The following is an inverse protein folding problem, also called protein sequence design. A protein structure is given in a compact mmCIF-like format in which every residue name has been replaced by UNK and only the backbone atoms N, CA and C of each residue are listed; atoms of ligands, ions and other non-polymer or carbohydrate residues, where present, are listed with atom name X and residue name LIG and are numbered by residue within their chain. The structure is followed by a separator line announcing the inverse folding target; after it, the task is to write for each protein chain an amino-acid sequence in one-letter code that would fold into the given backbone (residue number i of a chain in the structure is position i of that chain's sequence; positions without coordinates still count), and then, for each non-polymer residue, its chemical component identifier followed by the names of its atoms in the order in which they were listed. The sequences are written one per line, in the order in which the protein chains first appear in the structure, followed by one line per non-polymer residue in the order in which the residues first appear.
data_IF_845552814237
#
_entry.id   IF_845552814237
#
_cell.length_a   1.000
_cell.length_b   1.000
_cell.length_c   1.000
_cell.angle_alpha   90.00
_cell.angle_beta   90.00
_cell.angle_gamma   90.00
#
_symmetry.space_group_name_H-M   'P 1'
#
loop_
_entity.id
_entity.type
_entity.pdbx_description
1 polymer ?
#
# COMPACT_ATOMS: atom_id res chain seq x y z
N UNK A 1 -30.92 31.66 21.42
CA UNK A 1 -28.88 31.48 21.18
C UNK A 1 -28.50 30.31 21.87
N UNK A 2 -28.55 29.82 22.78
CA UNK A 2 -28.19 28.45 24.00
C UNK A 2 -28.61 27.12 23.24
N UNK A 3 -29.84 27.19 22.78
CA UNK A 3 -30.35 25.75 22.16
C UNK A 3 -29.77 25.59 20.68
N UNK A 4 -29.37 26.43 19.99
CA UNK A 4 -28.71 26.44 18.47
C UNK A 4 -26.65 26.19 19.09
N UNK A 5 -26.74 26.62 19.46
CA UNK A 5 -25.22 26.19 20.55
C UNK A 5 -24.76 24.44 20.69
N UNK A 6 -26.21 24.32 21.77
CA UNK A 6 -26.29 22.92 22.06
C UNK A 6 -26.14 21.91 21.38
N UNK A 7 -27.04 22.48 20.06
CA UNK A 7 -27.32 21.42 18.77
C UNK A 7 -26.15 21.59 18.38
N UNK A 8 -25.25 22.23 17.43
CA UNK A 8 -23.75 22.53 17.24
C UNK A 8 -22.40 21.30 17.49
N UNK A 9 -22.85 21.76 19.23
CA UNK A 9 -21.94 21.12 19.99
C UNK A 9 -22.06 19.60 19.59
N UNK A 10 -23.57 19.36 19.39
CA UNK A 10 -24.13 17.78 19.34
C UNK A 10 -23.42 17.07 18.03
N UNK A 11 -23.70 17.49 17.45
CA UNK A 11 -23.49 17.76 15.49
C UNK A 11 -21.48 17.85 15.37
N UNK A 12 -21.01 18.42 16.01
CA UNK A 12 -19.47 18.08 16.13
C UNK A 12 -19.20 17.05 16.75
N UNK A 13 -19.57 16.78 17.71
CA UNK A 13 -19.10 15.54 18.81
C UNK A 13 -19.56 14.27 17.71
N UNK A 14 -20.49 14.32 17.70
CA UNK A 14 -21.29 12.96 16.70
C UNK A 14 -20.34 13.38 15.01
N UNK A 15 -19.87 14.16 14.68
CA UNK A 15 -19.10 14.09 13.50
C UNK A 15 -17.58 13.69 14.31
N UNK A 16 -16.96 13.81 14.86
CA UNK A 16 -15.57 13.20 15.55
C UNK A 16 -15.86 12.02 15.94
N UNK A 17 -17.01 11.55 16.31
CA UNK A 17 -17.15 10.02 16.66
C UNK A 17 -17.30 9.33 15.90
N UNK A 18 -17.84 9.68 14.76
CA UNK A 18 -18.15 9.31 13.15
C UNK A 18 -16.77 9.06 12.50
N UNK A 19 -15.50 10.20 12.67
CA UNK A 19 -14.73 10.38 11.71
C UNK A 19 -13.66 9.23 12.69
N UNK A 20 -13.65 9.18 13.95
CA UNK A 20 -13.19 7.74 14.69
C UNK A 20 -13.24 6.91 14.54
N UNK A 21 -14.57 6.27 14.38
CA UNK A 21 -14.79 5.07 14.13
C UNK A 21 -14.21 4.74 12.46
N UNK A 22 -14.21 5.67 11.79
CA UNK A 22 -14.24 5.04 10.25
C UNK A 22 -12.75 4.80 10.18
N UNK A 23 -12.32 6.25 11.36
CA UNK A 23 -10.76 5.82 10.90
C UNK A 23 -10.09 4.21 11.30
N UNK A 24 -10.55 4.05 12.87
CA UNK A 24 -10.24 2.31 13.27
C UNK A 24 -10.91 1.35 12.15
N UNK A 25 -11.59 1.78 11.58
CA UNK A 25 -12.64 0.51 10.51
C UNK A 25 -11.79 0.68 9.36
N UNK A 26 -11.18 1.72 8.95
CA UNK A 26 -10.24 1.57 7.64
C UNK A 26 -9.34 0.77 7.94
N UNK A 27 -8.56 1.03 9.38
CA UNK A 27 -7.44 1.04 9.46
C UNK A 27 -7.24 -0.58 9.65
N UNK A 28 -8.55 -1.39 10.10
CA UNK A 28 -8.41 -2.63 10.33
C UNK A 28 -9.20 -3.90 8.93
N UNK A 29 -9.28 -3.02 8.21
CA UNK A 29 -9.90 -4.09 7.23
C UNK A 29 -8.96 -3.71 5.49
N UNK A 30 -8.36 -2.39 5.61
CA UNK A 30 -8.23 -2.19 4.19
C UNK A 30 -6.42 -2.44 4.28
N UNK A 31 -5.73 -2.28 5.68
CA UNK A 31 -4.20 -2.40 5.75
C UNK A 31 -4.34 -3.81 5.06
N UNK A 32 -4.41 -4.96 5.43
CA UNK A 32 -4.71 -6.16 4.77
C UNK A 32 -4.96 -6.59 3.17
N UNK A 33 -5.37 -5.74 2.80
CA UNK A 33 -5.98 -5.77 1.36
C UNK A 33 -4.77 -5.22 0.29
N UNK A 34 -4.07 -3.90 1.17
CA UNK A 34 -3.44 -3.46 0.89
C UNK A 34 -1.97 -3.85 0.41
N UNK A 35 -1.86 -4.43 1.50
CA UNK A 35 -0.28 -5.73 1.19
C UNK A 35 -0.57 -6.60 0.38
N UNK A 36 -1.42 -7.46 0.50
CA UNK A 36 -1.90 -8.45 -0.60
C UNK A 36 -1.88 -7.86 -2.04
N UNK A 37 -2.68 -6.85 -2.33
CA UNK A 37 -2.48 -6.17 -3.50
C UNK A 37 -1.02 -5.55 -3.90
N UNK A 38 -0.29 -4.86 -2.68
CA UNK A 38 1.25 -4.40 -2.87
C UNK A 38 2.06 -5.62 -3.48
N UNK A 39 2.02 -6.78 -2.74
CA UNK A 39 2.65 -8.51 -3.62
C UNK A 39 2.13 -8.69 -3.92
N UNK A 40 1.11 -8.73 -4.88
CA UNK A 40 0.05 -9.26 -6.18
C UNK A 40 1.14 -8.28 -7.06
N UNK A 41 1.10 -6.90 -7.19
CA UNK A 41 1.50 -6.05 -7.85
C UNK A 41 2.94 -6.35 -8.42
N UNK A 42 3.97 -6.43 -7.48
CA UNK A 42 5.08 -6.98 -7.39
C UNK A 42 5.23 -8.05 -8.13
N UNK A 43 4.65 -8.93 -7.80
CA UNK A 43 4.36 -10.66 -8.51
C UNK A 43 4.38 -10.64 -10.07
N UNK A 44 3.42 -9.94 -10.08
CA UNK A 44 2.84 -9.48 -11.09
C UNK A 44 3.75 -8.94 -12.45
N UNK A 45 4.35 -7.57 -12.38
CA UNK A 45 5.30 -6.71 -12.89
C UNK A 45 6.51 -7.59 -13.26
N UNK A 46 6.77 -8.63 -12.27
CA UNK A 46 8.09 -9.06 -12.28
C UNK A 46 8.50 -10.60 -12.75
N UNK A 47 7.32 -10.89 -13.16
CA UNK A 47 7.02 -12.58 -13.65
C UNK A 47 7.64 -13.03 -11.88
N UNK A 48 7.30 -13.06 -11.20
CA UNK A 48 7.77 -13.57 -9.87
C UNK A 48 9.12 -13.73 -9.37
N UNK A 49 10.11 -12.90 -10.15
CA UNK A 49 11.67 -12.66 -10.50
C UNK A 49 11.79 -11.80 -8.84
N UNK A 50 10.98 -10.98 -8.15
CA UNK A 50 11.49 -10.33 -7.21
C UNK A 50 10.28 -10.38 -6.17
N UNK A 51 10.30 -10.48 -5.21
CA UNK A 51 9.86 -10.60 -3.54
C UNK A 51 10.36 -9.29 -2.91
N UNK A 52 8.66 -8.72 -2.62
CA UNK A 52 8.79 -7.72 -1.34
C UNK A 52 9.12 -7.99 0.05
N UNK A 53 9.74 -7.78 0.93
CA UNK A 53 9.86 -7.91 2.16
C UNK A 53 9.71 -6.26 2.92
N UNK A 54 8.97 -5.99 4.20
CA UNK A 54 8.71 -4.70 5.04
C UNK A 54 8.33 -5.29 6.19
N UNK A 55 8.45 -4.42 7.05
CA UNK A 55 7.97 -4.31 8.79
C UNK A 55 6.55 -3.95 8.52
N UNK A 56 6.44 -2.34 7.99
CA UNK A 56 4.88 -1.86 8.22
C UNK A 56 4.54 -1.28 7.35
N UNK A 57 3.49 -1.88 6.97
CA UNK A 57 2.82 -0.88 5.97
C UNK A 57 2.00 0.46 6.69
N UNK A 58 2.27 1.84 6.86
CA UNK A 58 1.48 2.59 7.06
C UNK A 58 0.57 3.34 5.76
N UNK A 59 -0.43 3.93 5.95
CA UNK A 59 -0.99 4.77 5.04
C UNK A 59 -1.99 5.59 5.24
N UNK A 60 -1.64 6.87 4.78
CA UNK A 60 -2.36 7.85 4.80
C UNK A 60 -3.82 8.20 4.25
N UNK A 61 -4.17 8.02 4.95
CA UNK A 61 -5.77 8.21 4.36
C UNK A 61 -6.28 9.68 3.79
N UNK A 62 -5.41 10.22 3.97
CA UNK A 62 -5.61 12.20 3.44
C UNK A 62 -5.09 12.51 2.52
N UNK A 63 -3.98 12.13 2.28
CA UNK A 63 -3.47 12.12 0.95
C UNK A 63 -3.50 11.19 -0.27
N UNK A 64 -3.39 9.76 0.37
CA UNK A 64 -3.07 8.32 -0.22
C UNK A 64 -1.77 7.96 -0.04
N UNK A 65 -1.16 8.26 0.26
CA UNK A 65 0.40 8.31 0.20
C UNK A 65 0.41 6.59 1.02
N UNK A 66 1.59 5.77 0.78
CA UNK A 66 1.68 4.85 1.37
C UNK A 66 3.42 4.97 1.54
N UNK A 67 3.84 4.74 2.93
CA UNK A 67 4.79 4.34 3.72
C UNK A 67 5.21 3.02 3.94
N UNK A 68 6.30 2.13 3.44
CA UNK A 68 6.93 1.00 3.77
C UNK A 68 7.88 1.35 4.45
N UNK A 69 7.77 0.89 6.01
CA UNK A 69 8.58 0.86 6.38
C UNK A 69 10.31 -0.65 6.55
N UNK A 70 11.26 -0.51 6.38
CA UNK A 70 12.17 -1.37 6.36
C UNK A 70 12.15 -2.30 4.89
N UNK A 71 12.10 -1.08 3.87
CA UNK A 71 11.47 -2.04 2.43
C UNK A 71 12.68 -2.70 1.92
N UNK A 72 12.41 -3.98 1.66
CA UNK A 72 13.71 -4.66 0.83
C UNK A 72 12.96 -5.29 -0.58
N UNK A 73 13.65 -5.03 -1.47
CA UNK A 73 13.43 -6.14 -2.66
C UNK A 73 14.50 -7.38 -3.22
N UNK A 74 14.37 -8.28 -2.83
CA UNK A 74 14.73 -9.39 -3.05
C UNK A 74 14.51 -10.17 -4.29
N UNK A 75 15.64 -10.70 -5.53
CA UNK A 75 15.47 -11.10 -6.27
C UNK A 75 15.58 -13.05 -5.21
N UNK A 76 14.54 -13.37 -6.42
CA UNK A 76 14.02 -14.98 -5.97
C UNK A 76 15.17 -15.71 -6.84
N UNK A 77 16.21 -16.62 -6.54
CA UNK A 77 17.01 -17.29 -7.46
C UNK A 77 16.82 -18.18 -8.44
N UNK A 78 15.89 -19.33 -7.18
CA UNK A 78 14.67 -20.06 -8.50
C UNK A 78 14.36 -19.70 -9.59
N UNK A 79 13.35 -18.39 -9.73
CA UNK A 79 12.93 -18.06 -10.65
C UNK A 79 14.26 -17.74 -11.21
N UNK A 80 15.10 -17.10 -11.28
CA UNK A 80 15.90 -16.05 -11.85
C UNK A 80 16.44 -17.76 -13.09
N UNK A 81 16.93 -18.54 -12.56
CA UNK A 81 17.56 -19.65 -12.88
C UNK A 81 16.58 -20.38 -13.76
N UNK A 82 14.86 -20.55 -13.99
CA UNK A 82 14.70 -20.74 -14.84
C UNK A 82 13.97 -20.05 -16.11
N UNK A 83 14.39 -18.83 -16.01
CA UNK A 83 14.09 -17.77 -16.56
C UNK A 83 15.40 -17.74 -17.36
N UNK A 84 16.43 -18.10 -16.93
CA UNK A 84 17.53 -18.43 -17.84
C UNK A 84 17.74 -19.28 -18.71
N UNK A 85 17.34 -20.42 -18.45
CA UNK A 85 16.85 -21.58 -18.78
C UNK A 85 15.84 -21.21 -20.17
N UNK A 86 15.15 -20.53 -19.92
CA UNK A 86 13.66 -20.09 -21.12
C UNK A 86 14.79 -18.93 -21.66
N UNK A 87 16.15 -18.32 -21.57
CA UNK A 87 16.77 -17.22 -22.30
C UNK A 87 15.63 -15.99 -22.20
N UNK A 88 15.01 -15.54 -21.06
CA UNK A 88 14.24 -15.04 -20.75
C UNK A 88 14.89 -14.27 -19.24
N UNK A 89 15.86 -14.36 -18.75
CA UNK A 89 16.55 -14.08 -17.77
C UNK A 89 16.97 -12.80 -18.30
N UNK A 90 16.70 -11.50 -17.23
CA UNK A 90 17.31 -10.13 -17.72
C UNK A 90 19.16 -10.37 -17.09
N UNK A 91 19.48 -9.25 -17.81
CA UNK A 91 21.15 -9.28 -17.95
C UNK A 91 21.72 -9.16 -16.25
N UNK A 92 20.42 -7.75 -15.55
CA UNK A 92 21.13 -7.24 -14.25
C UNK A 92 19.75 -7.83 -13.63
N UNK A 93 20.51 -7.82 -12.05
CA UNK A 93 19.52 -8.34 -10.61
C UNK A 93 19.97 -7.52 -9.73
N UNK A 94 19.19 -6.85 -8.94
CA UNK A 94 19.41 -5.71 -7.99
C UNK A 94 18.76 -6.23 -6.84
N UNK A 95 18.78 -5.78 -5.72
CA UNK A 95 18.77 -6.04 -4.54
C UNK A 95 18.69 -4.62 -3.80
N UNK A 96 17.24 -4.00 -3.47
CA UNK A 96 17.27 -2.83 -2.95
C UNK A 96 16.60 -2.89 -1.19
N UNK A 97 17.46 -1.90 -0.66
CA UNK A 97 17.04 -2.04 0.87
C UNK A 97 17.23 -0.61 1.14
N UNK A 98 15.89 -0.44 1.99
CA UNK A 98 15.81 1.17 2.05
C UNK A 98 15.34 1.28 3.54
N UNK A 99 15.59 2.37 4.51
CA UNK A 99 14.78 1.98 5.82
C UNK A 99 13.18 2.96 5.46
N UNK A 100 13.19 3.44 4.47
CA UNK A 100 11.76 3.87 4.20
C UNK A 100 11.25 3.95 2.51
N UNK A 101 10.25 3.27 2.08
CA UNK A 101 9.97 3.84 0.86
C UNK A 101 8.83 4.08 0.69
N UNK A 102 8.54 5.54 0.28
CA UNK A 102 7.23 6.51 0.82
C UNK A 102 6.59 6.31 -1.00
N UNK A 103 5.72 5.54 -1.26
CA UNK A 103 5.12 5.89 -2.22
C UNK A 103 3.88 7.04 -2.49
N UNK A 104 4.46 8.42 -3.12
CA UNK A 104 3.51 9.51 -2.76
C UNK A 104 2.10 8.63 -4.38
N UNK A 105 0.89 9.71 -3.83
CA UNK A 105 -0.01 9.67 -4.83
C UNK A 105 -0.25 8.08 -5.78
N UNK A 106 -0.13 7.18 -4.76
CA UNK A 106 -0.25 5.37 -5.11
C UNK A 106 -1.58 5.42 -5.59
N UNK A 107 -2.49 6.67 -5.64
CA UNK A 107 -3.90 6.15 -6.21
C UNK A 107 -4.32 4.93 -5.57
N UNK A 108 -4.71 4.63 -4.61
CA UNK A 108 -4.79 3.77 -4.02
C UNK A 108 -6.75 3.69 -3.58
N UNK A 109 -7.44 4.76 -4.46
CA UNK A 109 -8.57 4.78 -4.80
C UNK A 109 -9.13 4.26 -6.04
N UNK A 110 -7.88 4.55 -6.89
CA UNK A 110 -7.92 4.05 -8.51
C UNK A 110 -8.02 2.25 -8.23
N UNK A 111 -6.59 1.86 -7.73
CA UNK A 111 -6.01 0.44 -6.94
C UNK A 111 -7.29 -0.08 -6.66
N UNK A 112 -8.12 0.14 -5.49
CA UNK A 112 -9.47 -0.53 -5.36
C UNK A 112 -10.57 -0.78 -6.41
N UNK A 113 -10.49 0.65 -6.98
CA UNK A 113 -11.52 0.61 -8.15
C UNK A 113 -11.38 -0.25 -9.59
N UNK A 114 -9.91 -0.46 -9.94
CA UNK A 114 -9.63 -0.78 -11.04
C UNK A 114 -8.84 -1.80 -11.68
N UNK A 115 -8.27 -2.24 -10.21
CA UNK A 115 -7.44 -3.55 -9.77
C UNK A 115 -6.29 -3.78 -11.21
N UNK A 116 -5.71 -1.88 -11.24
CA UNK A 116 -4.96 -2.20 -12.12
C UNK A 116 -3.62 -1.02 -11.45
N UNK A 117 -2.19 -1.03 -11.06
CA UNK A 117 -1.24 0.14 -10.82
C UNK A 117 -1.11 0.19 -12.45
N UNK A 118 -0.99 2.29 -12.74
CA UNK A 118 0.10 2.49 -13.55
C UNK A 118 0.61 2.92 -12.98
N UNK A 119 1.90 2.98 -13.09
CA UNK A 119 2.98 3.71 -12.90
C UNK A 119 3.52 4.55 -14.24
N UNK A 120 3.36 6.04 -14.35
CA UNK A 120 4.02 6.73 -15.57
C UNK A 120 5.23 7.49 -15.41
#
# INVERSE_FOLDING_TARGET
MKKFLLWFLAITVLGIGAFLIAGNYLRKNWKPLLEEQLKNAVISSSDSLYRIEYDNLDVNPINGNLKLVEFKLIPVMEVYERLKAEKKAPDNIYRLEVDALIIQNANAKEAVSTKKLSVK
#
